data_IF_247396544883
#
_entry.id   IF_247396544883
#
_cell.length_a   1.000
_cell.length_b   1.000
_cell.length_c   1.000
_cell.angle_alpha   90.00
_cell.angle_beta   90.00
_cell.angle_gamma   90.00
#
_symmetry.space_group_name_H-M   'P 1'
#
loop_
_entity.id
_entity.type
_entity.pdbx_description
1 polymer ?
#
# COMPACT_ATOMS: atom_id res chain seq x y z
N UNK A 1 11.96 0.31 -31.61
CA UNK A 1 11.22 -0.50 -31.37
C UNK A 1 11.20 -1.64 -30.97
N UNK A 2 11.09 -2.42 -30.23
CA UNK A 2 10.88 -4.08 -29.62
C UNK A 2 10.33 -4.77 -29.44
N UNK A 3 9.49 -5.52 -29.89
CA UNK A 3 8.46 -6.92 -29.70
C UNK A 3 8.96 -7.65 -28.80
N UNK A 4 8.28 -8.18 -27.94
CA UNK A 4 8.06 -8.89 -27.07
C UNK A 4 6.89 -10.09 -26.91
N UNK A 5 7.50 -11.24 -27.48
CA UNK A 5 6.62 -12.10 -27.39
C UNK A 5 5.74 -12.09 -26.16
N UNK A 6 4.57 -12.82 -26.10
CA UNK A 6 3.91 -13.35 -24.68
C UNK A 6 3.70 -14.79 -24.49
N UNK A 7 3.62 -15.22 -23.50
CA UNK A 7 3.83 -16.62 -23.31
C UNK A 7 2.21 -17.22 -24.16
N UNK A 8 1.19 -16.52 -24.42
CA UNK A 8 -0.41 -17.33 -25.04
C UNK A 8 0.08 -16.91 -26.55
N UNK A 9 1.58 -16.53 -26.93
CA UNK A 9 1.29 -16.70 -28.69
C UNK A 9 1.18 -15.27 -29.30
N UNK A 10 0.57 -14.31 -27.84
CA UNK A 10 0.55 -12.47 -28.47
C UNK A 10 1.56 -11.78 -28.39
N UNK A 11 1.88 -10.27 -28.84
CA UNK A 11 3.07 -9.74 -28.98
C UNK A 11 2.49 -8.45 -28.42
N UNK A 12 3.16 -7.66 -27.90
CA UNK A 12 3.69 -6.72 -27.37
C UNK A 12 4.69 -5.70 -27.45
N UNK A 13 4.69 -4.65 -28.56
CA UNK A 13 5.45 -3.89 -28.98
C UNK A 13 6.02 -2.65 -27.85
N UNK A 14 7.31 -2.63 -27.55
CA UNK A 14 7.55 -1.49 -27.09
C UNK A 14 8.24 -0.59 -28.04
N UNK A 15 7.96 0.42 -27.42
CA UNK A 15 8.83 2.01 -28.53
C UNK A 15 9.56 3.22 -27.69
N UNK A 16 11.03 3.20 -28.16
CA UNK A 16 11.45 4.65 -26.83
C UNK A 16 10.93 5.70 -26.97
N UNK A 17 10.17 6.33 -25.97
CA UNK A 17 9.30 7.84 -26.52
C UNK A 17 10.19 8.71 -26.78
N UNK A 18 10.00 9.51 -27.54
CA UNK A 18 10.97 10.62 -28.05
C UNK A 18 9.47 11.86 -27.86
N UNK A 19 10.54 13.28 -26.48
CA UNK A 19 10.28 13.98 -26.07
C UNK A 19 10.60 15.47 -27.12
N UNK A 20 9.34 16.17 -27.83
CA UNK A 20 9.37 17.01 -28.52
C UNK A 20 9.67 18.12 -27.61
N UNK A 21 9.49 19.19 -27.97
CA UNK A 21 9.53 20.65 -27.07
C UNK A 21 8.60 20.72 -25.81
N UNK A 22 7.19 20.39 -25.55
CA UNK A 22 6.28 20.54 -24.69
C UNK A 22 5.52 18.87 -24.44
N UNK A 23 5.73 18.10 -25.22
CA UNK A 23 5.48 16.53 -25.41
C UNK A 23 5.76 15.31 -25.50
N UNK A 24 5.48 14.35 -25.31
CA UNK A 24 5.97 12.95 -25.65
C UNK A 24 4.98 12.19 -26.43
N UNK A 25 5.95 11.31 -27.29
CA UNK A 25 5.50 11.04 -28.38
C UNK A 25 6.14 9.52 -28.85
N UNK A 26 5.29 8.58 -29.74
CA UNK A 26 6.34 7.29 -30.80
C UNK A 26 6.25 8.00 -32.34
N UNK A 27 7.14 7.38 -32.56
CA UNK A 27 6.89 7.62 -34.34
C UNK A 27 5.43 7.61 -34.44
N UNK A 28 5.29 8.86 -35.33
CA UNK A 28 3.96 9.05 -36.22
C UNK A 28 2.56 8.67 -34.69
N UNK A 29 2.93 9.37 -33.68
CA UNK A 29 2.28 9.14 -32.66
C UNK A 29 2.02 10.07 -31.27
N UNK A 30 1.11 11.16 -31.40
CA UNK A 30 1.13 12.12 -30.29
C UNK A 30 0.03 12.02 -29.65
N UNK A 31 0.12 11.23 -28.59
CA UNK A 31 -1.26 11.21 -27.78
C UNK A 31 -1.42 12.24 -26.67
N UNK A 32 -2.82 12.08 -26.23
CA UNK A 32 -3.38 13.31 -25.64
C UNK A 32 -3.26 13.28 -24.38
N UNK A 33 -2.71 11.57 -23.67
CA UNK A 33 -2.94 11.21 -22.63
C UNK A 33 -1.89 10.11 -22.43
N UNK A 34 -0.85 10.53 -21.36
CA UNK A 34 -0.08 9.05 -20.90
C UNK A 34 -0.30 8.18 -19.39
N UNK A 35 -0.43 7.46 -19.99
CA UNK A 35 -0.87 6.31 -18.66
C UNK A 35 0.45 6.00 -17.96
N UNK A 36 1.05 6.32 -16.86
CA UNK A 36 1.83 5.69 -16.27
C UNK A 36 1.32 4.45 -15.26
N UNK A 37 1.86 3.41 -15.92
CA UNK A 37 1.97 2.15 -15.63
C UNK A 37 3.42 1.79 -14.90
N UNK A 38 4.46 2.28 -14.33
CA UNK A 38 5.43 2.16 -13.74
C UNK A 38 5.50 3.38 -12.22
N UNK A 39 5.97 3.23 -11.57
CA UNK A 39 6.17 3.53 -10.28
C UNK A 39 7.08 4.78 -10.04
N UNK A 40 7.72 5.31 -11.00
CA UNK A 40 8.98 5.56 -11.15
C UNK A 40 10.11 5.85 -9.81
N UNK A 41 9.63 4.24 -9.39
CA UNK A 41 10.95 4.65 -8.51
C UNK A 41 11.81 4.47 -8.66
N UNK A 42 13.11 4.39 -9.54
CA UNK A 42 14.13 5.10 -9.59
C UNK A 42 14.60 6.73 -9.69
N UNK A 43 13.63 7.47 -9.27
CA UNK A 43 13.03 8.87 -9.56
C UNK A 43 12.37 9.09 -10.61
N UNK A 44 11.80 10.65 -10.37
CA UNK A 44 11.29 11.11 -11.92
C UNK A 44 12.40 11.23 -12.81
N UNK A 45 11.99 10.68 -13.96
CA UNK A 45 12.52 11.18 -15.03
C UNK A 45 12.65 12.66 -15.83
N UNK A 46 13.58 13.20 -15.95
CA UNK A 46 13.21 14.99 -16.30
C UNK A 46 12.48 14.88 -18.02
N UNK A 47 12.74 13.64 -18.41
CA UNK A 47 11.54 13.72 -19.86
C UNK A 47 10.03 13.44 -19.80
N UNK A 48 9.61 13.17 -17.80
CA UNK A 48 8.25 13.29 -17.86
C UNK A 48 7.91 15.15 -16.57
N UNK A 49 8.88 15.71 -16.91
CA UNK A 49 8.67 17.12 -16.64
C UNK A 49 8.20 18.39 -17.76
N UNK A 50 7.56 19.39 -16.95
CA UNK A 50 7.48 20.46 -17.89
C UNK A 50 6.16 19.66 -18.79
N UNK A 51 5.38 18.65 -18.65
CA UNK A 51 4.67 18.37 -20.12
C UNK A 51 3.27 19.18 -19.31
N UNK A 52 2.86 20.47 -20.04
CA UNK A 52 1.47 21.12 -19.80
C UNK A 52 0.17 20.93 -21.18
N UNK A 53 0.96 20.38 -21.61
CA UNK A 53 0.07 20.04 -23.01
C UNK A 53 -1.03 18.25 -23.11
N UNK A 54 -0.25 17.65 -21.97
CA UNK A 54 -0.65 16.12 -21.90
C UNK A 54 -1.21 15.87 -20.52
N UNK A 55 -1.95 14.80 -20.45
CA UNK A 55 -2.43 14.69 -19.30
C UNK A 55 -1.76 13.54 -18.71
N UNK A 56 -0.99 13.41 -17.81
CA UNK A 56 0.01 12.54 -17.04
C UNK A 56 -1.14 11.57 -16.03
N UNK A 57 -1.22 10.41 -15.71
CA UNK A 57 -1.98 9.60 -15.16
C UNK A 57 -1.92 8.84 -14.27
N UNK A 58 -1.49 8.36 -13.18
CA UNK A 58 -1.48 9.68 -12.03
C UNK A 58 -0.49 10.51 -12.03
N UNK A 59 -0.79 11.51 -12.14
CA UNK A 59 0.44 13.03 -11.96
C UNK A 59 1.93 12.93 -10.84
N UNK A 60 2.39 13.52 -11.19
CA UNK A 60 4.26 12.93 -10.98
C UNK A 60 3.86 12.90 -9.29
N UNK A 61 3.35 13.96 -8.78
CA UNK A 61 3.81 14.20 -7.40
C UNK A 61 2.70 12.82 -6.66
N UNK A 62 2.16 12.13 -7.02
CA UNK A 62 1.43 11.21 -7.19
C UNK A 62 2.35 9.63 -6.54
N UNK A 63 3.75 10.13 -7.39
CA UNK A 63 4.60 9.34 -7.34
C UNK A 63 5.27 8.71 -6.23
N UNK A 64 6.22 7.61 -6.58
CA UNK A 64 7.05 7.36 -4.83
C UNK A 64 8.12 8.34 -4.52
N UNK A 65 8.90 9.15 -5.76
CA UNK A 65 10.21 10.02 -5.27
C UNK A 65 9.71 11.11 -3.89
N UNK A 66 7.92 11.81 -4.05
CA UNK A 66 7.71 12.44 -3.18
C UNK A 66 6.68 12.03 -2.16
N UNK A 67 6.13 11.08 -2.11
CA UNK A 67 5.30 10.40 -1.80
C UNK A 67 5.27 9.73 -0.62
N UNK A 68 4.44 10.12 0.38
CA UNK A 68 5.14 9.73 2.10
C UNK A 68 3.71 8.64 2.40
N UNK A 69 4.22 7.50 2.98
CA UNK A 69 2.94 6.73 3.06
C UNK A 69 1.93 7.16 4.52
N UNK A 70 2.69 8.12 5.39
CA UNK A 70 2.13 8.72 6.37
C UNK A 70 0.37 9.60 6.23
N UNK A 71 1.12 10.08 5.16
CA UNK A 71 -0.40 11.02 4.51
C UNK A 71 -1.50 10.36 4.18
N UNK A 72 -1.01 9.07 3.27
CA UNK A 72 -2.05 7.94 2.75
C UNK A 72 -2.87 7.51 4.65
N UNK A 73 -2.24 7.49 5.77
CA UNK A 73 -2.62 6.69 6.23
C UNK A 73 -3.43 7.69 7.41
N UNK A 74 -2.91 9.10 7.36
CA UNK A 74 -3.57 10.06 7.92
C UNK A 74 -5.02 10.43 7.32
N UNK A 75 -4.87 10.31 5.55
CA UNK A 75 -6.27 10.57 4.95
C UNK A 75 -7.15 9.30 5.44
N UNK A 76 -6.66 7.89 5.07
CA UNK A 76 -7.41 6.68 5.75
C UNK A 76 -8.09 6.86 7.06
N UNK A 77 -7.26 7.38 8.38
CA UNK A 77 -7.66 7.33 9.31
C UNK A 77 -8.77 8.48 9.75
N UNK A 78 -8.86 9.40 8.77
CA UNK A 78 -10.37 10.63 8.60
C UNK A 78 -11.48 10.01 7.92
N UNK A 79 -10.94 9.47 7.00
CA UNK A 79 -12.35 8.77 6.24
C UNK A 79 -12.41 7.55 7.18
N UNK A 80 -12.51 6.53 7.46
CA UNK A 80 -12.37 6.00 8.75
C UNK A 80 -13.61 6.02 9.82
N UNK A 81 -13.08 7.27 10.13
CA UNK A 81 -13.67 7.86 11.45
C UNK A 81 -15.05 8.16 10.92
N UNK A 82 -15.11 9.30 10.34
CA UNK A 82 -16.79 9.58 9.55
C UNK A 82 -17.18 8.37 9.14
N UNK A 83 -17.29 7.74 8.39
CA UNK A 83 -17.47 6.38 7.91
C UNK A 83 -17.60 5.17 9.34
N UNK A 84 -16.66 5.16 9.93
CA UNK A 84 -17.54 4.36 11.62
C UNK A 84 -18.64 5.54 11.67
N UNK A 85 -18.52 6.27 12.31
CA UNK A 85 -19.65 7.31 12.59
C UNK A 85 -20.74 7.23 11.94
N UNK A 86 -20.91 7.11 10.76
CA UNK A 86 -22.06 6.77 9.70
C UNK A 86 -23.36 5.22 9.71
N UNK A 87 -21.74 3.90 10.44
CA UNK A 87 -22.40 3.17 10.48
C UNK A 87 -22.80 2.93 11.53
N UNK A 88 -22.43 3.62 12.45
CA UNK A 88 -22.17 2.57 13.85
C UNK A 88 -21.49 1.95 14.52
N UNK A 89 -20.63 1.89 13.61
CA UNK A 89 -19.51 0.62 14.10
C UNK A 89 -17.78 1.72 14.64
N UNK A 90 -16.94 0.78 15.20
CA UNK A 90 -15.66 0.96 15.90
C UNK A 90 -15.03 0.94 14.56
N UNK A 91 -14.20 2.93 14.42
CA UNK A 91 -13.99 2.84 13.35
C UNK A 91 -12.04 2.01 13.26
N UNK A 92 -11.84 1.64 14.69
CA UNK A 92 -10.50 0.29 14.60
C UNK A 92 -10.76 -0.81 13.67
N UNK A 93 -12.01 -1.46 13.52
CA UNK A 93 -12.48 -2.45 12.72
C UNK A 93 -11.88 -2.74 11.30
N UNK A 94 -11.80 -1.02 10.68
CA UNK A 94 -11.65 -1.33 9.57
C UNK A 94 -10.01 -0.24 9.31
N UNK A 95 -9.40 0.66 10.17
CA UNK A 95 -8.20 1.53 10.11
C UNK A 95 -7.43 0.50 11.57
N UNK A 96 -6.15 0.04 10.19
CA UNK A 96 -4.76 -0.61 11.68
C UNK A 96 -4.60 1.14 12.05
N UNK A 97 -3.87 1.02 13.26
CA UNK A 97 -3.25 2.23 13.92
C UNK A 97 -2.29 2.48 13.54
N UNK A 98 -1.92 3.27 13.03
CA UNK A 98 -0.14 4.07 12.95
C UNK A 98 0.60 5.00 14.02
N UNK A 99 1.91 5.17 14.01
CA UNK A 99 3.00 6.39 14.73
C UNK A 99 3.54 6.71 13.74
N UNK A 100 4.35 7.52 13.44
CA UNK A 100 5.48 8.09 13.13
C UNK A 100 6.52 8.58 13.82
N UNK A 101 7.79 7.96 13.16
CA UNK A 101 8.88 8.43 13.77
C UNK A 101 10.07 9.56 13.06
N UNK A 102 10.39 10.51 13.38
CA UNK A 102 10.60 11.17 12.34
C UNK A 102 11.85 10.52 12.12
N UNK A 103 12.92 11.38 11.53
CA UNK A 103 14.04 11.05 10.79
C UNK A 103 14.80 10.39 11.88
N UNK A 104 15.32 8.92 11.82
CA UNK A 104 15.71 7.82 12.99
C UNK A 104 17.49 8.00 11.74
N UNK A 105 18.86 7.89 12.87
CA UNK A 105 20.03 7.53 12.39
C UNK A 105 19.75 6.05 13.56
N UNK A 106 19.82 5.07 12.28
CA UNK A 106 20.71 3.80 13.39
C UNK A 106 21.34 3.27 14.00
N UNK A 107 22.49 4.31 14.11
CA UNK A 107 23.89 4.49 14.66
C UNK A 107 23.97 5.58 15.81
N UNK A 108 22.40 6.02 16.00
CA UNK A 108 22.55 7.25 16.93
C UNK A 108 21.64 6.79 17.94
N UNK A 109 21.97 6.55 19.38
CA UNK A 109 20.85 6.41 20.66
C UNK A 109 19.61 6.67 20.53
N UNK A 110 19.64 8.19 20.20
CA UNK A 110 18.62 8.79 20.11
C UNK A 110 17.34 8.47 19.31
N UNK A 111 17.91 8.21 18.05
CA UNK A 111 16.72 8.00 16.70
C UNK A 111 16.00 6.51 17.05
N UNK A 112 16.97 5.27 17.58
CA UNK A 112 16.52 3.92 18.51
C UNK A 112 15.23 4.18 19.47
N UNK A 113 15.57 5.28 20.60
CA UNK A 113 14.84 5.54 21.56
C UNK A 113 13.56 6.14 21.35
N UNK A 114 13.19 6.89 20.60
CA UNK A 114 12.14 7.72 19.45
C UNK A 114 11.76 6.40 18.96
N UNK A 115 11.84 5.65 18.07
CA UNK A 115 11.43 4.10 17.46
C UNK A 115 11.43 3.40 18.64
N UNK A 116 11.47 2.73 19.52
CA UNK A 116 11.23 1.94 20.77
C UNK A 116 10.05 2.62 21.33
N UNK A 117 9.73 3.83 21.88
CA UNK A 117 9.40 4.36 22.70
C UNK A 117 7.58 4.69 22.01
N UNK A 118 7.83 4.98 20.31
CA UNK A 118 6.39 5.16 19.68
C UNK A 118 6.07 3.41 19.15
N UNK A 119 6.97 2.25 19.22
CA UNK A 119 6.65 1.27 19.15
C UNK A 119 5.63 0.42 20.54
N UNK A 120 6.36 1.15 21.35
CA UNK A 120 5.56 0.23 22.71
C UNK A 120 4.00 1.07 22.59
N UNK A 121 4.35 2.14 22.79
CA UNK A 121 2.81 2.99 22.82
C UNK A 121 1.91 2.61 21.70
N UNK A 122 2.51 2.09 20.85
CA UNK A 122 1.06 1.68 19.49
C UNK A 122 0.61 0.38 20.19
N UNK A 123 2.08 -0.57 20.57
CA UNK A 123 1.24 -1.93 20.50
C UNK A 123 0.83 -1.76 21.79
N UNK A 124 0.96 -1.39 23.15
CA UNK A 124 -0.19 -0.77 24.06
C UNK A 124 -1.38 -0.70 24.05
N UNK A 125 -1.62 0.39 22.98
CA UNK A 125 -3.11 0.87 22.23
C UNK A 125 -3.34 -0.19 21.71
N UNK A 126 -2.86 -1.72 20.95
CA UNK A 126 -3.47 -2.50 20.05
C UNK A 126 -3.85 -3.43 21.11
N UNK A 127 -3.02 -3.87 21.91
CA UNK A 127 -3.13 -4.92 23.10
C UNK A 127 -4.48 -4.53 23.95
N UNK A 128 -5.10 -2.82 24.00
CA UNK A 128 -6.05 -2.30 24.47
C UNK A 128 -7.38 -2.84 23.53
N UNK A 129 -7.39 -2.32 22.44
CA UNK A 129 -8.76 -3.17 21.44
C UNK A 129 -8.49 -4.71 21.51
N UNK A 130 -7.07 -5.64 21.15
CA UNK A 130 -7.52 -6.91 21.38
C UNK A 130 -8.09 -7.49 22.77
N UNK A 131 -7.75 -7.10 24.25
CA UNK A 131 -8.45 -7.16 24.96
C UNK A 131 -10.24 -6.89 24.77
N UNK A 132 -10.73 -5.49 24.16
CA UNK A 132 -11.78 -5.01 23.89
C UNK A 132 -12.46 -6.00 23.10
N UNK A 133 -11.85 -6.99 22.07
CA UNK A 133 -12.79 -7.61 21.63
C UNK A 133 -12.13 -9.11 21.09
N UNK A 134 -11.66 -9.69 22.45
CA UNK A 134 -11.27 -11.34 23.00
C UNK A 134 -10.69 -11.39 21.97
N UNK A 135 -9.79 -10.77 21.19
CA UNK A 135 -8.58 -10.93 20.31
C UNK A 135 -7.55 -11.78 21.34
N UNK A 136 -6.77 -13.09 21.03
CA UNK A 136 -5.83 -13.35 22.20
C UNK A 136 -4.37 -13.48 21.62
N UNK A 137 -4.19 -13.73 20.45
CA UNK A 137 -3.03 -13.62 19.41
C UNK A 137 -2.07 -12.23 19.81
N UNK A 138 -1.16 -12.71 19.71
CA UNK A 138 0.07 -11.65 20.36
C UNK A 138 -0.09 -10.32 19.19
N UNK A 139 0.21 -9.35 19.46
CA UNK A 139 0.08 -8.38 18.77
C UNK A 139 1.38 -7.50 18.27
N UNK A 140 1.22 -7.71 17.03
CA UNK A 140 3.19 -6.94 16.68
C UNK A 140 2.24 -5.22 15.74
N UNK A 141 3.90 -4.86 15.27
CA UNK A 141 3.55 -3.63 14.46
C UNK A 141 4.63 -4.37 13.47
N UNK A 142 4.67 -2.87 12.44
CA UNK A 142 5.25 -3.35 11.10
C UNK A 142 5.64 -1.90 10.65
N UNK A 143 7.66 -2.06 11.40
CA UNK A 143 8.54 -0.93 10.89
C UNK A 143 8.91 -0.60 9.14
N UNK A 144 8.23 0.18 9.19
CA UNK A 144 8.79 0.55 7.49
C UNK A 144 9.26 1.99 7.16
N UNK A 145 10.07 2.45 5.95
CA UNK A 145 10.39 3.21 5.76
C UNK A 145 9.21 4.31 5.44
N UNK A 146 9.04 5.39 5.65
CA UNK A 146 7.87 6.61 5.34
C UNK A 146 7.56 6.67 3.75
N UNK A 147 8.72 6.93 3.42
CA UNK A 147 8.67 6.75 1.59
C UNK A 147 9.07 5.80 0.99
N UNK A 148 9.56 5.40 0.11
CA UNK A 148 9.91 4.39 -0.94
C UNK A 148 10.95 3.30 0.23
N UNK A 149 11.33 3.74 1.05
CA UNK A 149 12.44 3.18 1.73
C UNK A 149 13.78 2.90 0.63
N UNK A 150 14.81 3.60 1.34
CA UNK A 150 16.26 3.45 0.52
C UNK A 150 16.93 2.14 0.42
N UNK A 151 15.91 0.54 0.23
CA UNK A 151 16.61 -0.31 0.49
C UNK A 151 16.25 -0.97 1.57
N UNK A 152 15.24 0.03 2.69
CA UNK A 152 14.95 -0.82 3.51
C UNK A 152 14.08 -1.72 3.94
N UNK A 153 14.24 -3.16 4.42
CA UNK A 153 13.39 -3.90 4.49
C UNK A 153 12.13 -3.42 5.31
N UNK A 154 11.27 -4.65 5.49
CA UNK A 154 10.10 -4.42 6.51
C UNK A 154 10.51 -5.30 7.77
N UNK A 155 10.00 -4.74 8.45
CA UNK A 155 10.71 -5.38 10.08
C UNK A 155 9.04 -5.80 10.65
N UNK A 156 8.79 -6.38 11.44
CA UNK A 156 7.98 -6.98 12.46
C UNK A 156 8.30 -7.02 13.82
N UNK A 157 7.97 -6.08 14.68
CA UNK A 157 8.00 -6.07 16.11
C UNK A 157 6.68 -6.50 17.08
N UNK A 158 7.38 -7.61 17.90
CA UNK A 158 6.49 -7.92 18.87
C UNK A 158 6.48 -7.27 20.30
N UNK A 159 7.65 -6.66 20.76
CA UNK A 159 8.22 -6.05 21.92
C UNK A 159 9.32 -5.19 21.56
N UNK A 160 8.87 -4.01 22.10
CA UNK A 160 9.93 -3.05 21.88
C UNK A 160 11.35 -3.32 22.29
N UNK A 161 11.19 -4.38 22.86
CA UNK A 161 13.06 -4.65 23.41
C UNK A 161 13.89 -5.61 22.47
N UNK A 162 12.79 -5.97 21.32
CA UNK A 162 13.61 -6.83 20.24
C UNK A 162 14.42 -5.35 18.95
N UNK A 163 14.18 -3.98 19.69
CA UNK A 163 14.43 -3.13 18.99
C UNK A 163 15.68 -2.94 19.18
N UNK A 164 16.26 -3.25 21.05
CA UNK A 164 17.50 -2.57 21.62
C UNK A 164 18.92 -3.33 21.03
N UNK A 165 18.64 -4.76 20.46
CA UNK A 165 19.66 -5.17 19.76
C UNK A 165 19.04 -5.83 17.86
N UNK A 166 19.48 -5.04 17.13
CA UNK A 166 19.11 -5.31 15.83
C UNK A 166 19.82 -6.40 15.41
N UNK A 167 18.81 -7.95 15.17
CA UNK A 167 19.69 -9.03 14.83
C UNK A 167 20.13 -8.97 13.81
N UNK A 168 21.79 -9.52 13.26
CA UNK A 168 21.78 -9.47 11.70
C UNK A 168 20.63 -10.75 11.24
N UNK A 169 20.18 -10.04 10.29
CA UNK A 169 19.42 -10.79 9.33
C UNK A 169 17.77 -10.51 9.81
N UNK A 170 17.40 -9.81 11.09
CA UNK A 170 16.01 -8.84 11.17
C UNK A 170 15.24 -7.84 10.24
N UNK A 171 15.47 -7.86 8.82
CA UNK A 171 15.64 -7.06 7.96
C UNK A 171 15.66 -5.85 7.66
N UNK A 172 16.70 -5.16 8.70
CA UNK A 172 17.54 -4.11 9.00
C UNK A 172 19.06 -3.97 8.37
N UNK A 173 18.89 -5.23 7.11
CA UNK A 173 19.77 -4.73 5.93
C UNK A 173 19.62 -3.58 5.43
N UNK A 174 20.14 -2.40 6.33
CA UNK A 174 21.09 -1.53 5.63
C UNK A 174 21.57 -1.44 4.55
N UNK A 175 20.79 -1.23 3.36
CA UNK A 175 21.98 -1.42 2.06
C UNK A 175 22.64 -0.69 2.36
N UNK A 176 24.32 -1.04 2.25
CA UNK A 176 25.66 -0.63 2.31
C UNK A 176 25.87 1.24 1.74
N UNK A 177 25.16 1.75 2.12
CA UNK A 177 24.84 3.24 1.46
C UNK A 177 24.92 3.90 2.85
N UNK A 178 25.96 3.90 3.47
CA UNK A 178 26.08 5.40 3.96
C UNK A 178 25.03 6.08 5.09
N UNK A 179 24.81 6.23 6.48
CA UNK A 179 24.66 7.00 6.97
C UNK A 179 23.82 7.66 6.90
N UNK A 180 22.37 7.62 6.06
CA UNK A 180 20.98 8.84 5.77
C UNK A 180 20.32 8.08 6.79
N UNK A 181 19.93 9.23 7.87
CA UNK A 181 18.79 9.17 8.59
C UNK A 181 17.17 8.65 7.81
N UNK A 182 16.34 8.05 7.84
CA UNK A 182 15.18 7.57 7.57
C UNK A 182 14.13 8.30 8.29
N UNK A 183 13.25 8.53 7.33
CA UNK A 183 11.81 8.58 8.33
C UNK A 183 11.11 7.77 8.42
N UNK A 184 10.53 6.96 9.58
CA UNK A 184 10.04 5.41 9.85
C UNK A 184 8.15 5.61 9.86
N UNK A 185 7.53 4.94 9.37
CA UNK A 185 6.21 4.88 10.26
C UNK A 185 6.21 3.15 10.74
N UNK A 186 5.52 3.23 12.07
CA UNK A 186 5.41 2.32 12.70
C UNK A 186 3.43 1.89 12.24
N UNK A 187 3.36 1.01 12.01
CA UNK A 187 1.81 0.14 11.87
C UNK A 187 1.76 -0.64 12.23
N UNK A 188 0.47 -0.95 13.04
CA UNK A 188 -0.15 -2.25 13.67
C UNK A 188 -0.60 -3.19 12.39
N UNK A 189 0.01 -4.06 12.76
CA UNK A 189 -0.07 -5.51 12.12
C UNK A 189 -1.39 -6.20 11.57
N UNK A 190 -1.95 -6.38 11.15
CA UNK A 190 -2.73 -6.46 10.31
C UNK A 190 -2.74 -8.40 10.34
N UNK A 191 -3.72 -9.78 10.75
CA UNK A 191 -3.53 -10.60 10.43
C UNK A 191 -3.95 -11.71 9.62
N UNK A 192 -3.06 -11.78 8.43
CA UNK A 192 -3.84 -12.99 7.38
C UNK A 192 -4.05 -13.88 7.56
N UNK A 193 -5.97 -14.70 7.93
CA UNK A 193 -6.77 -15.42 8.33
C UNK A 193 -7.07 -16.08 7.44
N UNK A 194 -7.02 -16.00 5.52
CA UNK A 194 -7.99 -16.13 4.81
C UNK A 194 -6.60 -17.09 4.47
N UNK A 195 -7.32 -18.44 3.59
CA UNK A 195 -6.65 -19.90 3.36
C UNK A 195 -7.03 -20.18 1.71
N UNK A 196 -6.20 -20.78 1.16
CA UNK A 196 -6.58 -21.40 -0.22
C UNK A 196 -5.57 -22.96 -0.11
N UNK A 197 -6.17 -23.99 -0.38
CA UNK A 197 -5.45 -25.15 0.17
C UNK A 197 -4.78 -25.32 1.38
N UNK A 198 -4.54 -24.54 2.33
CA UNK A 198 -4.33 -24.28 3.61
C UNK A 198 -2.83 -23.44 3.24
N UNK A 199 -2.38 -22.48 2.11
CA UNK A 199 -1.54 -21.93 2.45
C UNK A 199 -2.58 -20.22 2.44
N UNK A 200 -1.42 -19.41 2.96
CA UNK A 200 -1.92 -18.33 3.54
C UNK A 200 -2.40 -17.29 2.13
N UNK A 201 -3.77 -16.59 2.08
CA UNK A 201 -4.30 -15.68 1.06
C UNK A 201 -4.81 -14.47 1.89
N UNK A 202 -4.01 -13.40 0.42
CA UNK A 202 -4.96 -12.08 0.90
C UNK A 202 -5.34 -11.64 -0.60
N UNK A 203 -6.63 -11.14 -0.39
CA UNK A 203 -7.61 -10.42 -1.19
C UNK A 203 -6.51 -8.98 -1.94
N UNK A 204 -7.10 -8.60 -3.20
CA UNK A 204 -6.70 -7.61 -3.81
C UNK A 204 -7.26 -7.35 -4.98
N UNK A 205 -7.82 -6.09 -4.44
CA UNK A 205 -8.83 -5.81 -5.22
C UNK A 205 -8.44 -4.91 -6.31
N UNK A 206 -8.87 -4.99 -7.74
CA UNK A 206 -9.03 -4.32 -9.13
C UNK A 206 -10.47 -2.71 -8.78
N UNK A 207 -9.62 -1.83 -9.41
CA UNK A 207 -10.49 -0.66 -9.28
C UNK A 207 -10.43 0.40 -10.65
N UNK A 208 -10.88 0.69 -11.35
CA UNK A 208 -11.12 1.13 -12.35
C UNK A 208 -12.41 2.34 -11.81
N UNK A 209 -11.79 3.95 -12.60
CA UNK A 209 -12.64 4.74 -11.30
C UNK A 209 -12.78 4.51 -10.55
N UNK A 210 -14.25 4.87 -9.73
CA UNK A 210 -15.12 4.92 -8.56
C UNK A 210 -15.48 2.43 -8.62
N UNK A 211 -15.01 2.53 -9.97
CA UNK A 211 -15.66 0.77 -9.47
C UNK A 211 -14.95 -0.09 -9.58
N UNK A 212 -15.19 -1.52 -8.92
CA UNK A 212 -14.69 -2.54 -8.41
C UNK A 212 -14.44 -3.77 -9.23
N UNK A 213 -13.87 -3.50 -10.24
CA UNK A 213 -13.65 -4.50 -11.92
C UNK A 213 -13.32 -5.86 -11.40
N UNK A 214 -12.59 -6.20 -10.46
CA UNK A 214 -12.08 -7.39 -10.30
C UNK A 214 -11.19 -7.71 -9.03
N UNK A 215 -10.08 -8.79 -9.56
CA UNK A 215 -9.22 -9.16 -8.57
C UNK A 215 -8.71 -10.30 -8.15
N UNK A 216 -7.45 -10.91 -7.27
CA UNK A 216 -7.23 -11.99 -7.43
C UNK A 216 -6.80 -12.44 -5.58
N UNK A 217 -6.74 -13.28 -5.34
CA UNK A 217 -5.57 -13.57 -4.38
C UNK A 217 -4.10 -14.07 -4.12
N UNK A 218 -3.52 -13.42 -4.02
CA UNK A 218 -1.88 -13.66 -3.76
C UNK A 218 -1.94 -14.33 -2.43
N UNK A 219 -1.60 -15.74 -3.04
CA UNK A 219 -1.38 -16.90 -2.08
C UNK A 219 0.00 -17.32 -2.22
N UNK A 220 0.75 -17.60 -0.60
CA UNK A 220 1.61 -18.19 -0.37
C UNK A 220 1.69 -19.45 0.90
N UNK A 221 2.60 -20.22 0.23
CA UNK A 221 2.59 -21.53 1.08
C UNK A 221 3.56 -21.22 2.12
N UNK A 222 5.01 -20.74 1.70
CA UNK A 222 5.90 -20.41 3.46
C UNK A 222 5.54 -19.42 3.69
N UNK A 223 4.61 -18.56 3.69
CA UNK A 223 4.79 -17.61 4.47
C UNK A 223 3.46 -17.59 5.74
N UNK A 224 3.92 -17.09 7.33
CA UNK A 224 3.13 -16.94 7.75
C UNK A 224 1.89 -15.85 7.68
N UNK A 225 0.73 -15.83 8.80
CA UNK A 225 -0.16 -15.16 8.31
C UNK A 225 0.24 -13.56 9.15
N UNK A 226 1.17 -13.59 9.89
CA UNK A 226 1.96 -12.14 10.13
C UNK A 226 3.02 -11.53 9.26
N UNK A 227 2.90 -12.10 7.89
CA UNK A 227 4.34 -11.71 7.05
C UNK A 227 3.42 -11.66 5.55
N UNK A 228 4.18 -10.40 4.81
CA UNK A 228 4.59 -9.88 4.26
C UNK A 228 3.78 -10.97 2.91
N UNK A 229 3.27 -11.19 2.28
CA UNK A 229 3.04 -12.35 1.19
C UNK A 229 3.73 -11.75 -0.27
N UNK A 230 3.69 -10.25 -0.66
CA UNK A 230 4.28 -9.72 -1.87
C UNK A 230 6.05 -10.10 -1.63
N UNK A 231 6.05 -11.18 -1.61
CA UNK A 231 7.22 -11.87 -1.98
C UNK A 231 7.58 -13.09 -3.25
N UNK A 232 8.64 -12.84 -3.13
CA UNK A 232 9.36 -14.47 -4.38
C UNK A 232 8.84 -15.70 -3.85
N UNK A 233 7.94 -16.06 -4.96
CA UNK A 233 6.96 -17.39 -4.37
C UNK A 233 5.56 -17.20 -4.69
N UNK A 234 5.00 -16.09 -4.64
CA UNK A 234 3.84 -15.70 -4.52
C UNK A 234 2.80 -16.70 -5.81
N UNK A 235 1.44 -17.08 -5.24
CA UNK A 235 0.97 -17.32 -6.66
C UNK A 235 -0.02 -16.82 -6.72
N UNK A 236 -0.81 -16.53 -7.68
CA UNK A 236 -1.83 -15.49 -8.32
C UNK A 236 -3.19 -16.80 -8.36
N UNK A 237 -4.46 -16.35 -7.62
CA UNK A 237 -5.41 -16.98 -7.79
C UNK A 237 -6.74 -16.70 -8.46
N UNK A 238 -6.99 -16.24 -9.53
CA UNK A 238 -8.19 -15.44 -9.74
C UNK A 238 -9.49 -14.96 -8.58
N UNK A 239 -10.09 -13.87 -8.18
CA UNK A 239 -11.17 -14.08 -7.55
C UNK A 239 -12.29 -13.47 -7.93
N UNK A 240 -12.67 -14.98 -7.70
CA UNK A 240 -14.03 -15.12 -8.59
C UNK A 240 -15.48 -13.78 -8.60
N UNK A 241 -15.14 -13.27 -9.05
CA UNK A 241 -16.41 -12.21 -9.34
C UNK A 241 -16.88 -12.52 -10.12
N UNK A 242 -17.07 -14.00 -10.45
CA UNK A 242 -17.63 -14.47 -11.90
C UNK A 242 -19.04 -14.83 -11.80
N UNK A 243 -19.63 -14.42 -10.44
CA UNK A 243 -21.22 -13.86 -10.28
C UNK A 243 -21.72 -12.58 -9.62
N UNK A 244 -23.08 -12.20 -10.47
CA UNK A 244 -22.82 -10.83 -9.35
C UNK A 244 -22.68 -10.59 -8.11
N UNK A 245 -21.22 -10.60 -7.47
CA UNK A 245 -21.47 -10.81 -6.18
C UNK A 245 -21.25 -9.32 -5.95
N UNK A 246 -21.44 -8.09 -6.49
CA UNK A 246 -21.53 -6.58 -6.16
C UNK A 246 -23.16 -6.24 -5.36
N UNK A 247 -24.31 -7.01 -4.93
CA UNK A 247 -24.71 -6.58 -4.58
C UNK A 247 -24.92 -7.78 -3.09
N UNK A 248 -24.88 -7.32 -2.07
CA UNK A 248 -25.11 -8.39 -0.93
C UNK A 248 -26.50 -8.92 -0.61
N UNK A 249 -26.57 -9.84 -0.52
CA UNK A 249 -27.60 -10.64 0.40
C UNK A 249 -28.04 -10.69 1.88
N UNK A 250 -29.06 -9.46 2.06
CA UNK A 250 -29.66 -9.39 3.36
C UNK A 250 -30.01 -10.80 4.17
N UNK A 251 -29.67 -10.43 5.46
CA UNK A 251 -30.32 -11.95 6.37
C UNK A 251 -29.46 -13.01 6.08
N UNK A 252 -28.46 -13.04 5.45
CA UNK A 252 -27.50 -13.72 5.44
C UNK A 252 -26.55 -13.79 6.71
N UNK A 253 -26.10 -14.59 7.13
CA UNK A 253 -25.07 -14.60 7.99
C UNK A 253 -23.45 -13.69 7.76
N UNK A 254 -23.19 -13.17 8.62
CA UNK A 254 -21.71 -12.36 8.49
C UNK A 254 -21.14 -13.73 8.28
N UNK A 255 -19.95 -13.64 6.95
CA UNK A 255 -19.14 -14.17 6.45
C UNK A 255 -19.49 -15.79 6.00
N UNK A 256 -21.08 -15.73 5.63
CA UNK A 256 -21.42 -17.13 5.33
C UNK A 256 -21.68 -16.97 4.00
N UNK A 257 -22.25 -15.90 3.70
CA UNK A 257 -22.27 -15.64 1.97
C UNK A 257 -20.94 -14.81 1.29
N UNK A 258 -20.43 -15.76 0.07
CA UNK A 258 -19.31 -15.42 -0.83
C UNK A 258 -19.74 -13.94 -1.07
N UNK A 259 -20.59 -13.73 -1.49
CA UNK A 259 -21.70 -12.19 -1.95
C UNK A 259 -20.89 -11.48 -1.03
N UNK A 260 -21.32 -11.42 0.12
CA UNK A 260 -21.57 -10.50 1.00
C UNK A 260 -19.89 -10.60 1.55
N UNK A 261 -19.03 -11.18 1.78
CA UNK A 261 -18.01 -11.25 1.76
C UNK A 261 -16.86 -10.38 0.87
N UNK A 262 -17.08 -10.48 -0.31
CA UNK A 262 -16.50 -9.81 -1.34
C UNK A 262 -17.20 -8.55 -1.81
N UNK A 263 -18.21 -7.90 -1.39
CA UNK A 263 -18.88 -6.54 -1.26
C UNK A 263 -18.38 -6.10 -0.43
N UNK A 264 -17.78 -6.61 0.85
CA UNK A 264 -17.24 -5.89 2.49
C UNK A 264 -15.71 -5.70 1.27
N UNK A 265 -15.42 -6.68 0.66
CA UNK A 265 -13.54 -6.24 0.15
C UNK A 265 -13.77 -5.06 -0.54
N UNK A 266 -15.18 -4.57 -1.87
CA UNK A 266 -15.13 -3.88 -2.57
C UNK A 266 -15.60 -2.53 -1.16
N UNK A 267 -16.13 -2.40 -0.35
CA UNK A 267 -16.19 -1.51 0.41
C UNK A 267 -14.83 -0.75 0.82
N UNK A 268 -14.34 -1.83 1.73
CA UNK A 268 -12.91 -1.57 1.57
C UNK A 268 -12.03 -0.85 0.65
N UNK A 269 -11.87 -0.90 -0.31
CA UNK A 269 -10.88 -0.96 -1.31
C UNK A 269 -11.40 0.32 -1.67
N UNK A 270 -12.98 0.87 -1.73
CA UNK A 270 -13.52 2.11 -2.13
C UNK A 270 -13.05 3.02 -1.09
N UNK A 271 -12.87 2.71 0.14
CA UNK A 271 -12.39 3.86 1.21
C UNK A 271 -10.98 3.91 1.14
N UNK A 272 -10.17 2.83 0.62
CA UNK A 272 -8.87 3.57 0.61
C UNK A 272 -8.59 4.09 -1.16
N UNK A 273 -9.35 3.44 -1.85
CA UNK A 273 -9.19 4.57 -2.86
C UNK A 273 -9.56 6.03 -2.38
N UNK A 274 -11.09 6.56 -2.12
CA UNK A 274 -11.29 7.66 -1.73
C UNK A 274 -10.06 8.52 -0.76
N UNK A 275 -9.56 7.93 0.05
CA UNK A 275 -8.58 7.93 0.66
C UNK A 275 -7.27 8.72 0.34
N UNK A 276 -6.84 7.83 -0.96
CA UNK A 276 -5.61 7.99 -1.74
C UNK A 276 -6.00 9.48 -2.86
N UNK A 277 -7.70 9.68 -3.34
CA UNK A 277 -8.02 10.44 -3.52
C UNK A 277 -7.54 12.20 -3.01
N UNK A 278 -7.92 11.82 -1.59
CA UNK A 278 -7.62 12.94 -0.65
C UNK A 278 -6.42 13.44 -0.46
N UNK A 279 -5.62 11.91 -0.05
CA UNK A 279 -4.12 12.22 -0.31
C UNK A 279 -3.62 13.18 -1.35
N UNK A 280 -3.79 12.51 -2.90
CA UNK A 280 -3.30 13.06 -3.71
C UNK A 280 -4.01 14.81 -3.91
N UNK A 281 -4.85 14.89 -3.78
CA UNK A 281 -5.63 16.77 -4.16
C UNK A 281 -4.83 17.24 -2.83
N UNK A 282 -4.60 16.69 -1.62
CA UNK A 282 -3.57 17.72 -0.25
C UNK A 282 -1.88 17.29 -0.98
N UNK A 283 -1.54 17.21 -1.72
CA UNK A 283 -0.08 16.98 -2.08
C UNK A 283 0.34 17.84 -2.89
N UNK A 284 -0.51 18.31 -3.97
CA UNK A 284 -0.57 19.14 -4.73
C UNK A 284 -2.04 20.40 -5.13
N UNK A 285 -2.14 20.84 -4.12
CA UNK A 285 -3.88 21.38 -4.34
C UNK A 285 -3.75 22.42 -5.83
N UNK A 286 -2.78 22.90 -6.46
CA UNK A 286 -2.70 23.62 -7.55
C UNK A 286 -2.18 22.85 -8.81
N UNK A 287 -2.45 21.82 -8.55
CA UNK A 287 -1.62 21.05 -9.97
C UNK A 287 -2.28 21.38 -11.07
N UNK A 288 -4.00 21.43 -11.41
CA UNK A 288 -4.66 21.83 -12.31
C UNK A 288 -4.77 23.28 -12.70
N UNK A 289 -4.33 24.17 -11.78
CA UNK A 289 -3.64 25.89 -11.93
C UNK A 289 -2.78 25.96 -12.97
N UNK A 290 -3.23 26.61 -14.23
CA UNK A 290 -2.09 26.40 -15.16
C UNK A 290 -1.96 28.53 -15.11
N UNK A 291 -1.28 28.91 -14.65
CA UNK A 291 -1.03 30.03 -14.96
C UNK A 291 -0.01 30.75 -16.41
#
# INVERSE_FOLDING_TARGET
>A
PTTIELPHGEHVTLEPVVRGRRRLGVKNFDPCTILLNNDLAAGMPGILEDLHEQYLLPPLHAGWPVRRKSNHFHSYEELSKRFGKLLGIDPWLINPMFGKCGEVDFHDGAGMECLRSNADALLTRIRRKYKEYGINEKPFVVVKSDDRGQGMGIMTVRDAKELEAPRAGSGLGVGTDVGASTELIIQEGVLTNERMNDAVAEPVVYMMDRYVVGGFYRVHADRGADQDLTAPGSKFVPLAFAESTHLPQPGMKPGASAPNRFYMYGVIARLAMVAASYELEATDPNAEIYD
#
